data_IF_347309578157
#
_entry.id   IF_347309578157
#
_cell.length_a   1.000
_cell.length_b   1.000
_cell.length_c   1.000
_cell.angle_alpha   90.00
_cell.angle_beta   90.00
_cell.angle_gamma   90.00
#
_symmetry.space_group_name_H-M   'P 1'
#
loop_
_entity.id
_entity.type
_entity.pdbx_description
1 polymer ?
#
# COMPACT_ATOMS: atom_id res chain seq x y z
N UNK A 1 9.41 7.07 29.36
CA UNK A 1 7.97 7.04 29.13
C UNK A 1 8.08 7.33 27.66
N UNK A 2 7.34 6.07 27.27
CA UNK A 2 6.87 5.83 25.71
C UNK A 2 5.96 6.64 25.10
N UNK A 3 5.90 7.95 23.99
CA UNK A 3 5.15 8.91 24.10
C UNK A 3 4.29 8.58 23.65
N UNK A 4 2.96 9.30 24.33
CA UNK A 4 1.04 8.80 24.15
C UNK A 4 0.68 9.35 22.66
N UNK A 5 0.72 8.20 22.12
CA UNK A 5 0.04 8.37 20.64
C UNK A 5 -1.42 8.67 20.88
N UNK A 6 -1.98 9.39 19.92
CA UNK A 6 -3.24 9.22 19.51
C UNK A 6 -3.80 8.87 18.06
N UNK A 7 -4.31 7.92 18.19
CA UNK A 7 -4.33 7.01 17.32
C UNK A 7 -5.50 7.88 16.18
N UNK A 8 -6.54 8.50 16.80
CA UNK A 8 -7.33 9.50 15.85
C UNK A 8 -7.37 10.15 15.30
N UNK A 9 -5.89 10.76 15.92
CA UNK A 9 -5.21 12.08 15.08
C UNK A 9 -4.23 11.55 14.11
N UNK A 10 -3.53 10.74 14.29
CA UNK A 10 -2.88 9.56 13.21
C UNK A 10 -3.23 9.06 12.33
N UNK A 11 -4.36 8.22 12.27
CA UNK A 11 -4.69 7.51 11.17
C UNK A 11 -5.43 8.24 10.03
N UNK A 12 -4.41 7.94 9.07
CA UNK A 12 -4.43 7.96 7.61
C UNK A 12 -4.83 9.70 7.43
N UNK A 13 -3.74 9.94 8.61
CA UNK A 13 -2.82 11.29 8.27
C UNK A 13 -2.16 11.90 7.31
N UNK A 14 -1.82 10.72 6.16
CA UNK A 14 -0.91 10.67 5.35
C UNK A 14 -1.61 9.66 3.89
N UNK A 15 -2.87 10.23 4.15
CA UNK A 15 -4.13 9.54 2.90
C UNK A 15 -4.88 11.02 2.55
N UNK A 16 -5.10 10.45 1.07
CA UNK A 16 -5.75 11.59 0.47
C UNK A 16 -7.46 10.70 0.62
N UNK A 17 -8.03 10.88 1.54
CA UNK A 17 -9.10 10.13 2.08
C UNK A 17 -10.31 10.92 2.15
N UNK A 18 -11.60 10.22 2.37
CA UNK A 18 -12.42 10.57 1.93
C UNK A 18 -13.27 12.36 2.73
N UNK A 19 -12.34 12.02 4.35
CA UNK A 19 -12.52 13.51 5.02
C UNK A 19 -11.60 14.76 4.17
N UNK A 20 -10.65 14.35 3.71
CA UNK A 20 -9.57 15.00 3.29
C UNK A 20 -10.21 15.76 1.67
N UNK A 21 -10.84 14.81 1.24
CA UNK A 21 -11.63 15.41 -0.30
C UNK A 21 -12.72 16.16 0.07
N UNK A 22 -13.67 15.83 1.12
CA UNK A 22 -14.43 16.61 1.50
C UNK A 22 -14.62 17.92 1.90
N UNK A 23 -13.22 18.26 2.86
CA UNK A 23 -13.05 19.67 3.05
C UNK A 23 -12.04 20.32 1.66
N UNK A 24 -11.76 20.07 1.10
CA UNK A 24 -10.62 20.45 -0.14
C UNK A 24 -11.45 20.69 -1.54
N UNK A 25 -12.10 19.63 -1.51
CA UNK A 25 -12.66 19.54 -3.71
C UNK A 25 -14.01 20.46 -3.06
N UNK A 26 -14.32 21.28 -3.86
CA UNK A 26 -16.12 22.12 -4.23
C UNK A 26 -16.97 21.10 -4.00
N UNK A 27 -17.64 21.20 -3.41
CA UNK A 27 -19.26 20.44 -3.21
C UNK A 27 -19.43 19.74 -4.35
N UNK A 28 -19.83 20.26 -5.86
CA UNK A 28 -20.02 19.94 -6.66
C UNK A 28 -19.08 18.08 -6.85
N UNK A 29 -17.70 19.00 -7.56
CA UNK A 29 -16.48 18.17 -7.51
C UNK A 29 -16.60 16.52 -6.65
N UNK A 30 -16.64 16.65 -5.42
CA UNK A 30 -16.73 15.93 -4.39
C UNK A 30 -18.15 14.53 -4.77
N UNK A 31 -19.21 15.49 -4.65
CA UNK A 31 -20.34 14.43 -5.48
C UNK A 31 -20.16 14.04 -6.49
N UNK A 32 -19.62 14.52 -7.55
CA UNK A 32 -19.60 13.73 -8.98
C UNK A 32 -18.28 12.88 -8.77
N UNK A 33 -17.45 13.12 -7.95
CA UNK A 33 -16.04 12.23 -7.37
C UNK A 33 -16.67 10.63 -6.71
N UNK A 34 -17.35 11.00 -5.51
CA UNK A 34 -18.59 9.58 -5.08
C UNK A 34 -18.96 9.12 -6.01
N UNK A 35 -20.15 9.92 -6.86
CA UNK A 35 -21.36 9.22 -7.07
C UNK A 35 -20.14 8.24 -8.63
N UNK A 36 -18.97 8.92 -9.01
CA UNK A 36 -18.03 8.36 -9.62
C UNK A 36 -17.08 6.70 -9.60
N UNK A 37 -17.26 6.59 -8.01
CA UNK A 37 -16.68 5.74 -7.27
C UNK A 37 -18.00 4.84 -7.16
N UNK A 38 -19.03 5.17 -6.59
CA UNK A 38 -19.88 4.20 -6.37
C UNK A 38 -20.56 3.44 -7.19
N UNK A 39 -20.63 4.41 -8.56
CA UNK A 39 -21.44 3.54 -9.83
C UNK A 39 -20.01 3.00 -11.06
N UNK A 40 -18.80 2.99 -10.61
CA UNK A 40 -17.96 2.51 -11.01
C UNK A 40 -17.42 2.98 -12.43
N UNK A 41 -17.80 4.50 -12.39
CA UNK A 41 -17.59 5.11 -14.11
C UNK A 41 -16.23 5.97 -14.32
N UNK A 42 -15.51 6.02 -15.39
CA UNK A 42 -14.86 6.63 -15.90
C UNK A 42 -14.52 8.11 -15.21
N UNK A 43 -13.47 8.82 -14.57
CA UNK A 43 -13.56 10.01 -14.27
C UNK A 43 -13.15 10.75 -15.49
N UNK A 44 -14.10 11.99 -15.16
CA UNK A 44 -13.93 13.06 -15.83
C UNK A 44 -13.34 14.30 -16.57
N UNK A 45 -12.35 14.79 -17.31
CA UNK A 45 -11.15 15.17 -17.39
C UNK A 45 -11.67 16.83 -16.58
N UNK A 46 -12.93 17.30 -16.35
CA UNK A 46 -12.92 18.33 -15.55
C UNK A 46 -12.64 17.91 -13.90
N UNK A 47 -13.20 16.99 -13.72
CA UNK A 47 -13.07 16.50 -12.43
C UNK A 47 -12.00 16.11 -11.80
N UNK A 48 -11.14 15.48 -12.80
CA UNK A 48 -9.71 14.90 -12.79
C UNK A 48 -8.74 16.10 -12.47
N UNK A 49 -8.38 16.82 -12.95
CA UNK A 49 -7.98 18.32 -13.35
C UNK A 49 -8.26 19.22 -11.84
N UNK A 50 -9.80 19.42 -10.97
CA UNK A 50 -9.28 20.09 -9.99
C UNK A 50 -9.30 18.77 -8.75
N UNK A 51 -9.49 17.69 -8.68
CA UNK A 51 -8.91 16.52 -7.93
C UNK A 51 -7.40 16.91 -8.12
N UNK A 52 -6.62 16.27 -9.78
CA UNK A 52 -5.35 16.54 -9.59
C UNK A 52 -4.37 17.83 -8.67
N UNK A 53 -5.02 19.11 -8.69
CA UNK A 53 -4.33 19.94 -8.24
C UNK A 53 -4.81 20.08 -6.63
N UNK A 54 -5.91 19.80 -6.30
CA UNK A 54 -6.11 19.51 -5.12
C UNK A 54 -5.11 18.50 -3.99
N UNK A 55 -5.13 17.67 -5.00
CA UNK A 55 -4.38 16.19 -4.14
C UNK A 55 -2.59 16.92 -4.26
N UNK A 56 -2.49 17.61 -5.20
CA UNK A 56 -1.20 18.22 -5.38
C UNK A 56 -0.28 18.96 -4.36
N UNK A 57 -1.47 20.11 -3.81
CA UNK A 57 -1.53 20.64 -3.08
C UNK A 57 -1.44 20.13 -1.44
N UNK A 58 -2.05 19.76 -0.92
CA UNK A 58 -2.72 18.60 -0.29
C UNK A 58 -0.85 17.51 0.17
N UNK A 59 -0.37 16.97 -0.94
CA UNK A 59 1.02 16.67 -0.79
C UNK A 59 2.05 17.15 -0.59
N UNK A 60 1.94 18.69 -1.36
CA UNK A 60 3.23 19.71 -0.79
C UNK A 60 2.85 20.40 0.62
N UNK A 61 1.95 20.39 0.78
CA UNK A 61 1.52 20.68 2.10
C UNK A 61 2.14 19.62 3.59
N UNK A 62 2.10 18.26 2.91
CA UNK A 62 2.67 17.22 3.59
C UNK A 62 4.26 16.73 3.78
N UNK A 63 4.95 17.74 2.65
CA UNK A 63 6.33 17.93 2.74
C UNK A 63 6.64 17.16 0.94
N UNK A 64 5.94 16.97 0.32
CA UNK A 64 6.25 15.58 -1.56
C UNK A 64 6.55 16.84 -1.83
N UNK A 65 7.48 16.38 -2.79
CA UNK A 65 8.15 17.11 -3.80
C UNK A 65 7.72 16.41 -5.28
N UNK A 66 7.27 14.92 -5.24
CA UNK A 66 7.67 14.32 -6.17
C UNK A 66 6.45 13.63 -6.04
N UNK A 67 5.31 12.65 -7.44
CA UNK A 67 4.96 12.11 -7.34
C UNK A 67 4.76 10.80 -8.07
N UNK A 68 4.53 9.58 -7.82
CA UNK A 68 4.32 8.66 -8.77
C UNK A 68 3.10 7.49 -8.83
N UNK A 69 2.96 6.91 -9.80
CA UNK A 69 2.07 6.01 -10.40
C UNK A 69 2.62 4.76 -10.09
N UNK A 70 1.71 4.42 -8.53
CA UNK A 70 1.99 3.33 -8.32
C UNK A 70 1.48 2.37 -8.00
N UNK A 71 2.00 0.91 -8.67
CA UNK A 71 1.62 -0.35 -9.20
C UNK A 71 2.33 -1.16 -9.06
N UNK A 72 1.36 -2.62 -8.94
CA UNK A 72 2.11 -3.50 -9.14
C UNK A 72 2.63 -4.21 -10.52
N UNK A 73 3.51 -4.27 -10.81
CA UNK A 73 3.61 -4.86 -12.31
C UNK A 73 4.03 -6.19 -12.23
N UNK A 74 3.49 -7.56 -13.15
CA UNK A 74 3.77 -8.63 -13.68
C UNK A 74 5.20 -9.40 -12.41
N UNK A 75 6.36 -8.42 -12.66
CA UNK A 75 7.08 -9.18 -11.99
C UNK A 75 7.43 -9.32 -10.45
N UNK A 76 6.17 -8.55 -9.70
CA UNK A 76 5.58 -8.84 -8.56
C UNK A 76 6.57 -7.86 -7.53
N UNK A 77 7.31 -6.84 -8.33
CA UNK A 77 8.21 -5.95 -7.70
C UNK A 77 7.40 -3.93 -7.56
N UNK A 78 7.23 -4.00 -6.75
CA UNK A 78 6.15 -2.97 -6.28
C UNK A 78 7.28 -1.62 -7.60
N UNK A 79 6.50 -0.68 -8.54
CA UNK A 79 7.07 0.03 -9.88
C UNK A 79 6.71 2.05 -8.87
N UNK A 80 7.67 2.42 -8.98
CA UNK A 80 7.70 3.80 -8.62
C UNK A 80 8.71 4.65 -9.26
N UNK A 81 8.18 5.08 -10.42
CA UNK A 81 8.99 6.39 -11.00
C UNK A 81 8.77 7.58 -10.01
N UNK A 82 9.41 8.04 -9.91
CA UNK A 82 9.34 9.50 -9.00
C UNK A 82 9.21 10.67 -10.24
N UNK A 83 8.39 11.56 -10.47
CA UNK A 83 8.47 12.92 -11.23
C UNK A 83 8.28 13.96 -10.30
N UNK A 84 8.92 14.59 -10.24
CA UNK A 84 8.55 16.31 -9.50
C UNK A 84 7.84 17.07 -10.22
N UNK A 85 7.21 17.37 -8.74
CA UNK A 85 5.99 18.37 -9.66
C UNK A 85 6.34 19.76 -10.36
N UNK A 86 7.66 20.34 -10.62
CA UNK A 86 8.54 21.23 -11.01
C UNK A 86 8.49 20.99 -12.61
N UNK A 87 7.93 22.07 -13.00
CA UNK A 87 7.54 22.41 -14.69
C UNK A 87 9.25 23.30 -15.42
N UNK A 88 9.41 23.21 -16.21
CA UNK A 88 10.38 24.52 -17.31
C UNK A 88 10.56 25.34 -16.58
N UNK A 89 11.60 26.42 -16.49
CA UNK A 89 11.55 27.15 -15.76
C UNK A 89 11.02 28.60 -16.88
N UNK A 90 10.24 29.17 -15.95
CA UNK A 90 9.87 30.78 -17.28
C UNK A 90 11.12 31.76 -17.81
N UNK A 91 10.80 32.55 -18.23
CA UNK A 91 11.35 33.90 -18.54
C UNK A 91 12.17 34.38 -17.56
N UNK A 92 11.28 34.36 -16.23
CA UNK A 92 11.88 34.96 -15.35
C UNK A 92 12.59 33.91 -14.45
N UNK A 93 13.01 32.91 -14.68
CA UNK A 93 13.82 31.78 -13.57
C UNK A 93 12.98 30.90 -13.17
N UNK A 94 12.03 31.58 -12.62
CA UNK A 94 10.97 30.62 -11.99
C UNK A 94 10.61 29.20 -11.90
N UNK A 95 10.22 28.91 -11.18
CA UNK A 95 9.30 27.18 -11.62
C UNK A 95 7.20 27.06 -11.38
N UNK A 96 6.82 26.77 -11.86
CA UNK A 96 5.61 26.33 -11.11
C UNK A 96 5.78 25.11 -10.86
N UNK A 97 5.10 24.68 -9.64
CA UNK A 97 4.64 23.15 -9.34
C UNK A 97 3.15 23.12 -9.81
N UNK A 98 3.11 21.84 -10.98
CA UNK A 98 2.39 21.19 -12.08
C UNK A 98 1.93 19.70 -11.64
N UNK A 99 0.61 19.23 -12.04
CA UNK A 99 0.15 17.97 -11.81
C UNK A 99 -1.59 18.16 -11.97
N UNK A 100 -1.40 17.61 -13.25
CA UNK A 100 -2.71 17.57 -14.17
C UNK A 100 -3.65 16.34 -14.05
N UNK A 101 -5.28 16.59 -14.15
CA UNK A 101 -5.96 15.42 -14.18
C UNK A 101 -5.28 14.25 -15.80
N UNK A 102 -4.72 14.68 -15.84
CA UNK A 102 -4.37 13.40 -17.18
C UNK A 102 -3.58 12.48 -16.69
N UNK A 103 -2.41 12.82 -15.68
CA UNK A 103 -1.84 12.01 -14.65
C UNK A 103 -2.52 11.50 -13.63
N UNK A 104 -3.89 11.32 -13.73
CA UNK A 104 -4.70 10.54 -12.63
C UNK A 104 -5.77 9.52 -13.93
N UNK A 105 -5.82 10.22 -15.17
CA UNK A 105 -7.05 8.98 -16.02
C UNK A 105 -6.18 8.30 -17.22
N UNK A 106 -5.22 8.95 -17.57
CA UNK A 106 -4.33 8.18 -18.81
C UNK A 106 -3.08 8.80 -18.90
N UNK A 107 -2.46 8.84 -17.43
CA UNK A 107 -0.62 8.92 -17.62
C UNK A 107 0.05 8.08 -18.67
N UNK A 108 1.00 8.86 -19.01
CA UNK A 108 1.62 7.88 -20.10
C UNK A 108 3.17 8.04 -19.29
N UNK A 109 3.43 7.10 -18.10
CA UNK A 109 4.61 7.56 -17.56
C UNK A 109 5.69 6.17 -18.84
N UNK A 110 6.54 6.96 -18.95
CA UNK A 110 8.13 6.50 -19.74
C UNK A 110 8.40 4.63 -18.98
N UNK A 111 7.40 3.86 -19.36
CA UNK A 111 7.01 2.45 -19.23
C UNK A 111 8.63 1.82 -19.62
N UNK A 112 9.03 2.11 -20.59
CA UNK A 112 10.38 1.58 -21.46
C UNK A 112 11.64 1.57 -20.33
N UNK A 113 11.37 1.82 -18.75
CA UNK A 113 11.76 0.90 -17.81
C UNK A 113 11.57 0.03 -16.67
N UNK A 114 10.27 0.29 -17.09
CA UNK A 114 9.38 -0.66 -16.14
C UNK A 114 9.95 -2.56 -16.40
N UNK A 115 9.88 -3.31 -15.30
CA UNK A 115 10.11 -4.67 -15.51
C UNK A 115 8.64 -4.95 -16.47
N UNK A 116 7.94 -5.49 -17.51
CA UNK A 116 7.27 -6.03 -18.13
C UNK A 116 6.61 -7.65 -18.03
N UNK A 117 7.80 -8.26 -17.24
CA UNK A 117 7.74 -9.74 -17.04
C UNK A 117 7.79 -10.19 -17.97
N UNK A 118 8.46 -9.95 -19.24
CA UNK A 118 8.77 -10.99 -20.58
C UNK A 118 9.88 -9.97 -21.35
N UNK A 119 10.41 -11.21 -22.06
CA UNK A 119 11.66 -10.71 -23.02
C UNK A 119 11.14 -9.67 -23.80
N UNK A 120 9.71 -9.30 -24.43
CA UNK A 120 9.67 -7.91 -24.75
C UNK A 120 9.37 -6.87 -24.03
N UNK A 121 10.37 -6.49 -23.38
CA UNK A 121 9.98 -5.72 -22.35
C UNK A 121 9.97 -4.13 -22.59
N UNK A 122 10.49 -3.50 -23.65
CA UNK A 122 10.51 -2.28 -23.24
C UNK A 122 9.72 -1.95 -24.39
N UNK A 123 8.55 -2.55 -26.00
CA UNK A 123 8.13 -2.03 -26.45
C UNK A 123 6.68 -2.72 -25.98
N UNK A 124 6.18 -3.54 -25.42
CA UNK A 124 4.92 -3.44 -25.21
C UNK A 124 4.84 -3.04 -23.55
N UNK A 125 5.72 -2.67 -23.26
CA UNK A 125 5.44 -2.64 -21.80
C UNK A 125 5.28 -0.56 -21.84
N UNK A 126 4.63 -0.19 -22.83
CA UNK A 126 3.70 1.31 -23.18
C UNK A 126 2.76 0.81 -23.06
N UNK A 127 2.14 1.94 -22.14
CA UNK A 127 0.47 1.52 -22.29
C UNK A 127 0.19 3.31 -21.07
N UNK A 128 -0.90 3.29 -20.39
CA UNK A 128 -1.55 3.67 -19.39
C UNK A 128 -1.75 3.56 -18.55
N UNK A 129 -1.49 4.19 -17.25
CA UNK A 129 -1.99 4.45 -15.97
C UNK A 129 -3.43 5.08 -15.73
N UNK A 130 -3.78 4.27 -14.78
CA UNK A 130 -5.50 5.04 -14.83
C UNK A 130 -5.33 4.85 -12.73
N UNK A 131 -5.71 6.40 -12.55
CA UNK A 131 -6.09 5.77 -11.16
C UNK A 131 -7.45 5.01 -10.46
N UNK A 132 -6.90 4.20 -9.82
CA UNK A 132 -7.97 3.89 -9.03
C UNK A 132 -8.55 4.05 -8.45
N UNK A 133 -9.79 5.71 -8.39
CA UNK A 133 -10.14 6.00 -7.54
C UNK A 133 -10.70 5.41 -5.91
N UNK A 134 -10.88 4.04 -6.41
CA UNK A 134 -11.55 3.80 -4.89
C UNK A 134 -10.28 3.42 -3.96
N UNK A 135 -9.08 3.48 -4.16
CA UNK A 135 -7.99 3.01 -3.59
C UNK A 135 -7.10 4.78 -3.41
N UNK A 136 -7.59 5.61 -2.27
CA UNK A 136 -7.19 6.82 -2.05
C UNK A 136 -5.77 6.58 -1.90
N UNK A 137 -5.09 7.94 -2.99
CA UNK A 137 -3.18 7.95 -3.04
C UNK A 137 -2.94 8.61 -1.42
N UNK A 138 -2.13 8.88 -0.96
CA UNK A 138 -1.24 8.46 0.07
C UNK A 138 0.37 9.08 -0.10
N UNK A 139 1.12 9.93 0.74
CA UNK A 139 1.87 10.11 1.13
C UNK A 139 3.09 9.57 1.77
N UNK A 140 3.99 9.07 1.50
CA UNK A 140 4.87 8.25 1.81
C UNK A 140 6.08 8.97 2.36
N UNK A 141 7.11 8.90 3.94
CA UNK A 141 7.82 9.62 3.69
C UNK A 141 9.46 9.05 3.84
N UNK A 142 9.85 9.40 3.52
CA UNK A 142 11.58 8.15 3.23
C UNK A 142 13.06 9.48 3.44
N UNK A 143 14.01 8.54 4.13
CA UNK A 143 15.18 9.54 3.72
C UNK A 143 15.10 10.62 2.59
N UNK A 144 14.61 10.47 1.89
CA UNK A 144 14.90 11.03 0.26
C UNK A 144 13.99 12.61 0.86
N UNK A 145 12.92 12.64 1.17
CA UNK A 145 11.52 13.25 1.61
C UNK A 145 10.11 12.78 1.73
N UNK A 146 9.05 13.35 1.11
CA UNK A 146 7.42 12.91 1.02
C UNK A 146 7.53 12.65 -0.65
N UNK A 147 6.87 11.60 -0.89
CA UNK A 147 6.51 11.01 -2.26
C UNK A 147 4.79 11.09 -2.51
N UNK A 148 3.92 11.67 -2.89
CA UNK A 148 3.11 11.01 -3.06
C UNK A 148 2.71 10.13 -4.56
N UNK A 149 2.02 8.74 -3.67
CA UNK A 149 1.94 7.56 -4.35
C UNK A 149 0.53 7.30 -4.58
N UNK A 150 0.40 7.18 -5.89
CA UNK A 150 -0.87 6.93 -6.45
C UNK A 150 -1.45 5.85 -6.91
N UNK A 151 -2.46 5.26 -6.29
CA UNK A 151 -2.58 3.93 -6.68
C UNK A 151 -3.36 3.77 -7.93
N UNK A 152 -2.47 3.60 -9.06
CA UNK A 152 -2.90 3.00 -10.50
C UNK A 152 -3.03 1.79 -11.33
N UNK A 153 -3.79 1.47 -12.20
CA UNK A 153 -3.96 0.12 -13.00
C UNK A 153 -3.10 0.61 -14.33
N UNK A 154 -2.15 -0.28 -15.01
CA UNK A 154 -1.44 0.12 -16.10
C UNK A 154 -1.97 -1.55 -16.86
N UNK A 155 -2.15 -0.79 -17.95
CA UNK A 155 -2.81 -0.94 -19.33
C UNK A 155 -1.87 -0.67 -20.53
N UNK A 156 -1.55 -1.64 -21.45
CA UNK A 156 -1.48 -1.63 -22.78
C UNK A 156 -2.16 -0.46 -23.96
N UNK A 157 -1.62 -0.27 -24.79
CA UNK A 157 -2.58 0.87 -25.82
C UNK A 157 -3.48 0.22 -26.66
N UNK A 158 -3.88 -0.99 -26.46
CA UNK A 158 -4.77 -1.89 -26.74
C UNK A 158 -5.67 -2.75 -25.47
N UNK A 159 -5.41 -2.23 -24.28
CA UNK A 159 -5.83 -2.75 -23.10
C UNK A 159 -5.64 -4.08 -22.42
N UNK A 160 -4.64 -4.73 -22.63
CA UNK A 160 -3.86 -5.75 -21.89
C UNK A 160 -3.28 -5.17 -20.33
N UNK A 161 -3.39 -6.33 -19.73
CA UNK A 161 -2.94 -5.76 -18.13
C UNK A 161 -1.43 -5.99 -18.61
N UNK A 162 -0.70 -4.65 -17.76
CA UNK A 162 0.70 -4.93 -17.46
C UNK A 162 0.95 -5.15 -15.84
N UNK A 163 -0.27 -4.90 -15.32
CA UNK A 163 0.24 -5.31 -14.07
C UNK A 163 -0.87 -5.99 -13.28
N UNK A 164 -0.63 -6.50 -11.79
CA UNK A 164 -1.55 -7.34 -11.36
C UNK A 164 -3.05 -6.96 -10.62
N UNK A 165 -2.74 -5.05 -10.82
CA UNK A 165 -4.21 -4.79 -10.24
C UNK A 165 -5.35 -4.27 -11.78
N UNK A 166 -4.93 -4.50 -12.38
CA UNK A 166 -6.00 -4.46 -13.62
C UNK A 166 -6.84 -5.89 -13.51
N UNK A 167 -6.10 -7.09 -13.80
CA UNK A 167 -7.32 -8.61 -13.68
C UNK A 167 -7.64 -8.38 -11.93
N UNK A 168 -7.02 -7.93 -11.44
CA UNK A 168 -7.65 -8.35 -9.82
C UNK A 168 -9.09 -7.08 -9.82
N UNK A 169 -9.30 -6.03 -10.17
CA UNK A 169 -10.16 -4.76 -10.72
C UNK A 169 -11.32 -5.48 -11.67
N UNK A 170 -10.83 -6.54 -12.78
CA UNK A 170 -11.53 -6.94 -13.60
C UNK A 170 -12.12 -7.83 -13.26
N UNK A 171 -11.93 -8.21 -12.80
CA UNK A 171 -12.08 -9.67 -11.75
C UNK A 171 -13.30 -9.41 -10.43
N UNK A 172 -13.10 -8.66 -9.63
CA UNK A 172 -14.13 -7.99 -9.09
C UNK A 172 -14.89 -7.42 -9.83
N UNK A 173 -15.34 -6.70 -10.80
CA UNK A 173 -16.18 -6.52 -11.55
C UNK A 173 -17.20 -7.50 -12.46
N UNK A 174 -16.71 -8.69 -12.77
CA UNK A 174 -16.82 -10.26 -13.31
C UNK A 174 -17.31 -11.33 -11.88
N UNK A 175 -17.55 -11.11 -10.56
CA UNK A 175 -18.02 -11.15 -9.59
C UNK A 175 -19.40 -10.91 -9.23
N UNK A 176 -18.69 -9.41 -9.13
CA UNK A 176 -20.06 -7.95 -9.15
C UNK A 176 -20.97 -8.53 -10.02
N UNK A 177 -20.89 -8.92 -11.64
CA UNK A 177 -22.04 -8.84 -12.43
C UNK A 177 -22.86 -10.08 -11.83
N UNK A 178 -22.05 -11.33 -11.63
CA UNK A 178 -22.58 -12.90 -11.96
C UNK A 178 -23.51 -13.28 -10.41
N UNK A 179 -22.92 -12.29 -9.16
CA UNK A 179 -23.01 -12.60 -8.27
C UNK A 179 -24.99 -11.67 -7.74
N UNK A 180 -24.54 -10.55 -8.46
CA UNK A 180 -26.12 -9.77 -8.54
C UNK A 180 -27.27 -10.43 -9.49
N UNK A 181 -26.31 -11.23 -10.65
CA UNK A 181 -27.45 -11.86 -11.20
C UNK A 181 -28.09 -13.33 -10.14
N UNK A 182 -27.24 -14.00 -9.53
CA UNK A 182 -27.55 -14.98 -8.55
C UNK A 182 -28.80 -14.14 -7.38
N UNK A 183 -28.23 -13.12 -7.07
CA UNK A 183 -29.03 -12.24 -6.12
C UNK A 183 -30.59 -12.10 -6.61
N UNK A 184 -30.59 -11.78 -7.85
CA UNK A 184 -32.07 -11.52 -8.26
C UNK A 184 -32.64 -13.03 -8.58
N UNK A 185 -32.00 -13.88 -8.97
CA UNK A 185 -32.76 -15.29 -8.52
C UNK A 185 -33.06 -15.66 -7.04
N UNK A 186 -32.75 -14.77 -6.47
CA UNK A 186 -33.29 -14.53 -4.81
C UNK A 186 -34.26 -13.45 -4.52
N UNK A 187 -35.12 -12.82 -5.42
CA UNK A 187 -35.98 -11.53 -5.39
C UNK A 187 -35.27 -10.67 -4.69
N UNK A 188 -33.70 -10.90 -4.45
CA UNK A 188 -33.09 -9.21 -4.20
C UNK A 188 -33.37 -8.40 -5.36
N UNK A 189 -33.81 -6.97 -5.47
CA UNK A 189 -33.62 -6.18 -6.29
C UNK A 189 -33.02 -5.24 -5.75
N UNK A 190 -32.81 -4.72 -4.85
CA UNK A 190 -32.52 -3.84 -3.75
C UNK A 190 -30.92 -3.65 -4.01
N UNK A 191 -30.36 -4.77 -3.76
CA UNK A 191 -28.64 -4.56 -4.20
C UNK A 191 -27.98 -3.93 -5.64
N UNK A 192 -27.01 -2.80 -5.45
CA UNK A 192 -26.65 -2.50 -6.53
C UNK A 192 -25.36 -2.92 -6.63
N UNK A 193 -24.75 -3.06 -6.05
CA UNK A 193 -23.22 -3.92 -5.93
C UNK A 193 -22.97 -4.91 -5.08
N UNK A 194 -22.44 -5.91 -5.24
CA UNK A 194 -21.53 -7.01 -4.34
C UNK A 194 -19.91 -6.08 -4.82
N UNK A 195 -19.35 -6.48 -3.28
CA UNK A 195 -17.55 -6.11 -3.84
C UNK A 195 -17.16 -7.45 -2.72
N UNK A 196 -16.04 -7.98 -3.42
CA UNK A 196 -15.65 -8.84 -2.06
C UNK A 196 -14.41 -8.52 -1.73
N UNK A 197 -14.65 -9.11 -0.32
CA UNK A 197 -13.49 -8.02 0.67
C UNK A 197 -12.45 -9.29 1.24
N UNK A 198 -11.18 -8.90 1.56
CA UNK A 198 -10.38 -9.67 2.31
C UNK A 198 -9.61 -8.90 3.18
N UNK A 199 -9.16 -9.75 4.31
CA UNK A 199 -8.23 -9.82 5.16
C UNK A 199 -6.87 -10.17 4.84
N UNK A 200 -6.07 -9.56 4.82
CA UNK A 200 -4.20 -9.92 4.42
C UNK A 200 -3.75 -9.98 5.68
N UNK A 201 -3.27 -11.07 6.13
CA UNK A 201 -2.36 -10.85 7.01
C UNK A 201 -1.08 -11.20 7.34
N UNK A 202 -0.16 -10.95 8.02
CA UNK A 202 1.42 -10.98 7.93
C UNK A 202 1.82 -12.16 8.51
N UNK A 203 2.97 -12.75 8.42
CA UNK A 203 3.69 -13.63 9.43
C UNK A 203 5.08 -12.76 9.47
N UNK A 204 5.48 -12.73 10.78
CA UNK A 204 6.90 -11.81 10.75
C UNK A 204 7.70 -13.16 11.47
N UNK A 205 8.50 -13.44 10.40
CA UNK A 205 9.84 -14.01 11.38
C UNK A 205 10.90 -13.59 12.10
N UNK A 206 11.10 -14.69 13.29
CA UNK A 206 11.69 -13.81 14.02
C UNK A 206 13.23 -14.08 13.19
N UNK A 207 14.23 -13.08 14.12
CA UNK A 207 15.71 -13.20 13.99
C UNK A 207 16.36 -13.91 13.09
N UNK A 208 16.92 -14.03 11.80
CA UNK A 208 17.35 -15.00 11.23
C UNK A 208 19.06 -14.74 11.18
N UNK A 209 19.10 -13.04 11.67
CA UNK A 209 20.34 -12.90 11.72
C UNK A 209 20.98 -13.20 13.09
N UNK A 210 21.28 -13.08 14.17
CA UNK A 210 21.48 -14.03 14.96
C UNK A 210 21.66 -15.46 15.02
N UNK A 211 20.82 -16.39 14.40
CA UNK A 211 20.81 -17.44 14.32
C UNK A 211 22.03 -17.63 12.95
N UNK A 212 22.05 -17.26 12.46
CA UNK A 212 23.19 -17.19 11.45
C UNK A 212 24.79 -17.16 11.78
N UNK A 213 24.63 -16.82 13.10
CA UNK A 213 26.41 -16.45 13.59
C UNK A 213 26.52 -17.29 14.91
N UNK A 214 25.08 -18.54 14.49
CA UNK A 214 25.43 -19.36 15.98
C UNK A 214 25.92 -20.61 14.99
N UNK A 215 27.07 -21.27 14.65
CA UNK A 215 27.41 -22.24 14.02
C UNK A 215 27.49 -23.67 14.71
N UNK A 216 26.48 -23.34 15.86
CA UNK A 216 26.42 -24.69 16.54
C UNK A 216 25.16 -24.93 15.99
N UNK A 217 23.99 -24.18 15.91
CA UNK A 217 22.86 -24.65 15.28
C UNK A 217 22.43 -24.75 13.78
N UNK A 218 23.60 -24.12 12.97
CA UNK A 218 23.89 -24.20 11.29
C UNK A 218 24.07 -25.36 11.25
N UNK A 219 25.01 -26.20 12.08
CA UNK A 219 25.31 -27.46 11.83
C UNK A 219 24.88 -28.65 12.77
N UNK A 220 24.37 -28.29 13.86
CA UNK A 220 23.66 -29.26 14.66
C UNK A 220 22.13 -29.42 14.78
N UNK A 221 21.68 -28.07 14.28
CA UNK A 221 20.45 -28.13 14.23
C UNK A 221 19.82 -27.43 15.66
N UNK A 222 20.79 -27.54 16.89
CA UNK A 222 20.69 -27.34 18.28
C UNK A 222 22.08 -26.98 18.59
N UNK A 223 21.35 -26.10 20.34
CA UNK A 223 22.96 -25.69 20.83
C UNK A 223 23.51 -26.54 21.55
N UNK A 224 25.25 -26.66 21.43
CA UNK A 224 25.88 -27.65 21.60
C UNK A 224 25.82 -27.87 23.58
N UNK A 225 25.74 -26.58 24.29
CA UNK A 225 25.99 -26.96 25.54
C UNK A 225 24.29 -26.21 26.15
N UNK A 226 23.74 -27.21 26.64
CA UNK A 226 23.05 -27.15 27.99
C UNK A 226 21.84 -26.40 27.96
N UNK A 227 21.28 -25.49 26.61
CA UNK A 227 20.10 -25.06 26.01
C UNK A 227 19.25 -26.11 25.65
N UNK A 228 18.26 -26.27 27.06
CA UNK A 228 16.60 -26.64 26.15
C UNK A 228 16.38 -26.43 24.37
N UNK A 229 16.07 -27.50 23.85
CA UNK A 229 15.20 -27.07 23.08
C UNK A 229 14.31 -25.82 22.84
N UNK A 230 13.82 -25.05 22.33
CA UNK A 230 12.54 -24.09 22.59
C UNK A 230 11.50 -25.19 21.92
N UNK A 231 10.31 -25.15 22.51
CA UNK A 231 9.32 -26.11 22.61
C UNK A 231 9.23 -26.04 21.04
N UNK A 232 8.68 -27.02 21.00
CA UNK A 232 7.81 -27.21 19.57
C UNK A 232 6.49 -26.67 19.06
N UNK A 233 5.52 -27.25 18.78
CA UNK A 233 3.87 -26.77 18.32
C UNK A 233 2.81 -27.44 19.23
N UNK A 234 3.65 -28.15 20.24
CA UNK A 234 2.67 -29.23 21.15
C UNK A 234 1.35 -28.28 21.59
N UNK A 235 0.51 -28.58 21.62
CA UNK A 235 -0.94 -27.24 22.45
C UNK A 235 -0.83 -26.27 21.85
N UNK A 236 -0.61 -25.85 20.70
CA UNK A 236 -0.39 -24.32 20.09
C UNK A 236 0.10 -23.58 21.34
N UNK A 237 1.10 -23.88 22.45
CA UNK A 237 1.59 -23.26 23.24
C UNK A 237 1.96 -21.62 22.94
N UNK A 238 2.63 -21.73 21.71
CA UNK A 238 2.97 -20.54 21.27
C UNK A 238 2.15 -19.36 21.08
N UNK A 239 0.90 -19.51 20.44
CA UNK A 239 0.27 -18.90 19.66
C UNK A 239 -0.37 -17.80 21.22
N UNK A 240 -0.83 -19.11 22.23
CA UNK A 240 -1.22 -18.01 23.51
C UNK A 240 0.11 -17.49 24.38
N UNK A 241 1.07 -17.51 24.26
CA UNK A 241 2.19 -16.81 24.82
C UNK A 241 2.15 -15.52 24.47
N UNK A 242 2.92 -14.56 25.59
CA UNK A 242 3.32 -13.18 25.43
C UNK A 242 3.78 -13.01 24.70
N UNK A 243 3.82 -11.60 23.81
CA UNK A 243 4.44 -11.12 22.61
C UNK A 243 5.75 -10.80 23.56
N UNK A 244 7.19 -10.79 22.95
CA UNK A 244 8.59 -10.54 24.09
C UNK A 244 8.55 -8.94 23.10
N UNK A 245 9.05 -8.27 24.63
CA UNK A 245 9.16 -6.84 24.69
C UNK A 245 9.77 -6.20 23.42
N UNK A 246 10.75 -6.99 22.93
CA UNK A 246 11.37 -6.67 21.22
C UNK A 246 10.87 -6.56 20.02
N UNK A 247 9.97 -7.98 20.52
CA UNK A 247 9.45 -7.58 18.95
C UNK A 247 7.74 -6.90 19.15
N UNK A 248 7.18 -7.06 20.23
CA UNK A 248 5.93 -5.30 20.65
C UNK A 248 6.20 -4.38 20.47
N UNK A 249 7.53 -4.04 20.82
CA UNK A 249 8.64 -2.71 20.26
C UNK A 249 8.24 -2.62 18.40
N UNK A 250 8.96 -3.47 17.79
CA UNK A 250 8.96 -3.76 16.39
C UNK A 250 6.99 -3.43 16.45
N UNK A 251 6.29 -4.68 16.32
CA UNK A 251 4.91 -4.05 16.26
C UNK A 251 4.34 -3.03 16.31
N UNK A 252 4.53 -2.30 17.62
CA UNK A 252 3.66 -0.90 18.17
C UNK A 252 4.68 0.15 16.83
N UNK A 253 5.83 0.04 16.28
CA UNK A 253 6.38 1.07 15.11
C UNK A 253 5.83 0.78 13.87
N UNK A 254 5.60 -0.30 13.41
CA UNK A 254 4.99 -0.80 12.41
C UNK A 254 3.50 -0.32 12.09
N UNK A 255 2.38 -0.36 13.27
CA UNK A 255 1.24 0.13 13.64
C UNK A 255 0.73 1.07 13.16
N UNK A 256 1.75 2.24 13.68
CA UNK A 256 1.81 3.99 14.10
C UNK A 256 2.38 4.15 12.45
N UNK A 257 3.17 3.66 11.52
CA UNK A 257 3.20 3.99 10.01
C UNK A 257 2.15 3.29 9.39
N UNK A 258 1.86 2.12 9.67
CA UNK A 258 0.33 1.80 9.12
C UNK A 258 -0.66 2.57 9.05
N UNK A 259 -1.40 3.04 10.45
CA UNK A 259 -2.23 3.97 10.64
C UNK A 259 -2.16 5.26 9.69
N UNK A 260 -1.04 6.17 10.05
CA UNK A 260 -0.87 6.99 8.94
C UNK A 260 -1.18 6.78 7.69
N UNK A 261 -0.70 5.94 6.93
CA UNK A 261 -1.00 5.28 5.88
C UNK A 261 -2.59 4.76 5.56
N UNK A 262 -3.04 4.37 6.57
CA UNK A 262 -5.01 4.58 6.72
C UNK A 262 -4.84 2.62 6.50
N UNK A 263 -3.75 2.17 6.60
CA UNK A 263 -3.77 0.66 7.08
C UNK A 263 -4.14 0.05 8.41
N UNK A 264 -5.28 -0.49 8.37
CA UNK A 264 -5.96 -0.93 9.61
C UNK A 264 -5.13 -1.91 10.44
N UNK A 265 -4.43 -2.02 10.67
CA UNK A 265 -3.49 -3.02 11.71
C UNK A 265 -4.21 -2.67 12.75
N UNK A 266 -4.69 -4.34 13.20
CA UNK A 266 -5.51 -4.37 14.85
C UNK A 266 -4.68 -5.37 15.37
N UNK A 267 -4.83 -6.60 15.04
CA UNK A 267 -4.47 -7.47 15.53
C UNK A 267 -3.07 -8.29 15.71
N UNK A 268 -2.13 -8.57 16.75
CA UNK A 268 -0.99 -9.07 16.94
C UNK A 268 -0.92 -9.99 18.12
N UNK A 269 -0.44 -11.24 17.52
CA UNK A 269 -0.12 -12.33 18.34
C UNK A 269 1.14 -13.33 18.10
N UNK A 270 1.38 -14.13 18.56
CA UNK A 270 2.41 -15.18 18.06
C UNK A 270 1.54 -16.31 17.45
N UNK A 271 2.38 -16.97 16.61
CA UNK A 271 2.13 -17.91 15.80
C UNK A 271 2.37 -19.37 16.54
N UNK A 272 1.96 -20.38 16.57
CA UNK A 272 1.95 -21.79 16.69
C UNK A 272 3.30 -22.15 16.42
N UNK A 273 4.00 -21.72 15.63
CA UNK A 273 4.97 -22.08 15.27
C UNK A 273 5.98 -20.90 15.95
N UNK A 274 6.99 -21.37 16.82
CA UNK A 274 8.51 -21.20 17.38
C UNK A 274 9.34 -19.79 16.70
N UNK A 275 8.96 -18.38 17.28
CA UNK A 275 9.39 -17.42 16.36
C UNK A 275 9.21 -16.58 15.08
N UNK A 276 7.36 -16.91 15.16
CA UNK A 276 6.69 -16.68 14.27
C UNK A 276 5.69 -15.63 15.04
N UNK A 277 5.08 -14.69 14.10
CA UNK A 277 5.10 -13.11 14.88
C UNK A 277 3.51 -12.96 13.77
N UNK A 278 2.64 -12.50 13.96
CA UNK A 278 1.25 -12.32 13.37
C UNK A 278 0.98 -10.62 13.50
N UNK A 279 0.68 -9.96 12.23
CA UNK A 279 0.07 -8.87 12.03
C UNK A 279 -1.08 -8.84 11.59
N UNK A 280 -2.44 -8.65 11.82
CA UNK A 280 -3.68 -8.96 10.99
C UNK A 280 -4.23 -7.35 10.84
N UNK A 281 -4.45 -7.00 9.57
CA UNK A 281 -5.28 -5.72 9.72
C UNK A 281 -6.79 -6.17 9.75
N UNK A 282 -8.22 -4.96 9.93
CA UNK A 282 -9.67 -5.42 9.32
C UNK A 282 -9.43 -5.67 7.96
N UNK A 283 -10.47 -6.43 7.58
CA UNK A 283 -10.81 -6.59 6.30
C UNK A 283 -10.96 -5.49 5.36
N UNK A 284 -10.91 -5.48 4.55
CA UNK A 284 -11.29 -4.26 3.27
C UNK A 284 -11.83 -4.96 1.77
N UNK A 285 -12.24 -4.36 0.76
CA UNK A 285 -12.28 -4.69 -0.81
C UNK A 285 -11.18 -4.92 -0.95
N UNK A 286 -11.24 -5.81 -1.97
CA UNK A 286 -10.33 -7.06 -2.28
C UNK A 286 -8.68 -5.94 -2.85
N UNK A 287 -9.49 -4.64 -3.96
CA UNK A 287 -8.37 -4.10 -4.12
C UNK A 287 -7.73 -3.08 -3.21
N UNK A 288 -8.41 -2.62 -2.18
CA UNK A 288 -7.82 -1.76 -1.47
C UNK A 288 -6.70 -2.72 -0.15
N UNK A 289 -7.33 -3.97 0.09
CA UNK A 289 -6.31 -4.66 0.95
C UNK A 289 -5.29 -5.55 0.29
N UNK A 290 -5.45 -5.37 -0.50
CA UNK A 290 -4.13 -5.83 -2.18
C UNK A 290 -2.63 -4.59 -1.80
N UNK A 291 -3.80 -3.14 -2.12
CA UNK A 291 -2.73 -1.87 -1.96
C UNK A 291 -2.01 -2.24 -0.33
N UNK A 292 -3.22 -2.14 0.63
CA UNK A 292 -2.55 -2.14 1.96
C UNK A 292 -1.40 -3.50 2.30
N UNK A 293 -1.58 -4.57 1.66
CA UNK A 293 -0.67 -5.39 2.29
C UNK A 293 0.79 -4.93 1.23
N UNK A 294 1.00 -4.55 0.12
CA UNK A 294 2.16 -3.79 -0.40
C UNK A 294 2.63 -2.99 0.73
N UNK A 295 1.99 -2.01 0.94
CA UNK A 295 2.36 -0.77 1.76
C UNK A 295 2.63 -1.84 3.63
N UNK A 296 1.89 -2.38 3.81
CA UNK A 296 2.44 -3.09 5.03
C UNK A 296 3.94 -3.55 5.23
N UNK A 297 3.77 -4.42 3.84
CA UNK A 297 5.53 -5.86 3.48
C UNK A 297 6.18 -4.79 3.60
N UNK A 298 6.17 -3.38 2.86
CA UNK A 298 6.96 -2.52 2.56
C UNK A 298 7.36 -1.69 4.34
N UNK A 299 6.47 -1.82 5.03
CA UNK A 299 6.84 -0.70 6.39
C UNK A 299 7.17 -1.97 7.19
N UNK A 300 6.84 -3.76 7.64
CA UNK A 300 7.59 -4.41 7.67
C UNK A 300 8.92 -4.07 7.38
N UNK A 301 9.57 -4.35 5.97
CA UNK A 301 10.90 -4.29 5.78
C UNK A 301 11.60 -3.19 6.46
N UNK A 302 11.02 -2.03 5.89
CA UNK A 302 11.66 -0.47 7.09
C UNK A 302 12.14 -0.83 8.32
N UNK A 303 10.93 -1.10 8.77
CA UNK A 303 11.49 -0.95 10.07
C UNK A 303 11.86 -2.19 10.65
N UNK A 304 12.58 -3.82 10.14
CA UNK A 304 12.88 -4.55 10.44
C UNK A 304 14.80 -3.67 10.13
N UNK A 305 15.23 -2.64 9.36
CA UNK A 305 16.18 -2.27 9.55
C UNK A 305 16.99 -1.93 10.80
N UNK A 306 18.04 -2.00 11.34
CA UNK A 306 18.60 -1.89 13.01
C UNK A 306 18.07 -0.33 12.60
N UNK A 307 17.68 0.06 13.93
CA UNK A 307 17.49 1.64 14.20
C UNK A 307 19.19 1.70 13.93
N UNK A 308 19.60 2.86 13.57
CA UNK A 308 20.74 3.99 13.66
C UNK A 308 21.73 3.35 15.13
N UNK A 309 21.57 2.36 15.74
CA UNK A 309 22.75 2.60 17.18
C UNK A 309 23.89 2.73 16.14
N UNK A 310 24.76 3.61 16.14
CA UNK A 310 26.39 4.16 16.05
C UNK A 310 26.36 2.88 17.41
N UNK A 311 26.96 1.87 16.95
CA UNK A 311 28.43 1.37 17.91
C UNK A 311 29.11 2.44 18.22
N UNK A 312 29.29 2.51 19.24
CA UNK A 312 30.04 3.04 19.72
C UNK A 312 31.61 2.64 19.01
N UNK A 313 32.47 3.56 18.34
CA UNK A 313 33.32 2.93 17.59
C UNK A 313 34.05 2.54 19.05
N UNK A 314 34.97 1.46 18.55
CA UNK A 314 35.74 1.49 19.59
C UNK A 314 37.37 1.36 19.41
#
# INVERSE_FOLDING_TARGET
MGDYINVKEIFGCDVFNDSVMQDRLPKKVYRELKKTIEEGKELSMEIADVVAHEMKEWAIEKGATHYCHWFQPLTGVTAEKHDAFVTAPREDGKVLLSFSGKELIKGEPDASSFPSGGLRATFEARGYTTWDCTSPAFVRHDAAGGILCIPTAFCSYTGEALDQKTPLLRSMEAINTQALRLLRLFGNTTSKKVTPSLELSRNIPGRQGEMLQRKDLIYTGRTLFGAMPPKGQEMDDHYFGTIRQRISAYMKEVNEECWKLGVTAKTQHNEVAPAQHELAPIYAPVNIAADHNQIMMRILKKSCQPPRYALPAS
#
